data_IF_587725437276
#
_entry.id   IF_587725437276
#
_cell.length_a   1.000
_cell.length_b   1.000
_cell.length_c   1.000
_cell.angle_alpha   90.00
_cell.angle_beta   90.00
_cell.angle_gamma   90.00
#
_symmetry.space_group_name_H-M   'P 1'
#
loop_
_entity.id
_entity.type
_entity.pdbx_description
1 polymer ?
#
# COMPACT_ATOMS: atom_id res chain seq x y z
N UNK A 1 30.82 -7.67 18.55
CA UNK A 1 29.45 -6.66 17.44
C UNK A 1 28.82 -7.35 15.85
N UNK A 2 27.83 -7.66 15.98
CA UNK A 2 27.24 -7.48 14.29
C UNK A 2 28.38 -6.57 13.24
N UNK A 3 28.53 -7.12 12.00
CA UNK A 3 28.78 -6.16 11.39
C UNK A 3 27.36 -5.54 11.12
N UNK A 4 27.89 -3.92 10.44
CA UNK A 4 26.19 -3.15 9.68
C UNK A 4 25.51 -3.81 8.44
N UNK A 5 24.63 -4.23 9.12
CA UNK A 5 23.60 -4.84 7.91
C UNK A 5 24.60 -5.78 7.03
N UNK A 6 25.27 -6.78 7.81
CA UNK A 6 25.77 -8.22 7.39
C UNK A 6 24.27 -9.04 6.37
N UNK A 7 24.60 -10.12 5.89
CA UNK A 7 23.52 -10.98 5.69
C UNK A 7 23.15 -11.22 6.91
N UNK A 8 22.98 -12.06 7.59
CA UNK A 8 22.20 -11.94 9.32
C UNK A 8 21.61 -10.74 9.23
N UNK A 9 21.58 -9.73 8.85
CA UNK A 9 20.58 -8.22 9.18
C UNK A 9 19.02 -8.68 9.92
N UNK A 10 19.13 -8.19 10.78
CA UNK A 10 17.80 -8.26 11.64
C UNK A 10 17.60 -10.11 12.48
N UNK A 11 18.47 -10.71 12.36
CA UNK A 11 18.33 -12.76 12.12
C UNK A 11 19.43 -13.01 13.19
N UNK A 12 18.84 -12.96 14.70
CA UNK A 12 19.58 -12.83 15.73
C UNK A 12 19.67 -14.65 15.92
N UNK A 13 18.83 -15.58 15.30
CA UNK A 13 19.11 -16.74 15.85
C UNK A 13 19.37 -17.39 14.72
N UNK A 14 19.59 -18.72 14.57
CA UNK A 14 20.10 -19.87 13.63
C UNK A 14 19.07 -20.43 13.01
N UNK A 15 17.93 -20.41 13.66
CA UNK A 15 16.45 -21.00 13.15
C UNK A 15 15.94 -19.59 12.32
N UNK A 16 15.82 -18.36 12.45
CA UNK A 16 15.37 -16.95 11.76
C UNK A 16 16.63 -17.09 10.83
N UNK A 17 17.71 -17.19 10.95
CA UNK A 17 18.64 -17.28 9.87
C UNK A 17 18.61 -18.25 8.48
N UNK A 18 18.19 -19.52 9.20
CA UNK A 18 17.50 -20.85 8.09
C UNK A 18 16.39 -20.49 7.79
N UNK A 19 15.07 -20.09 7.88
CA UNK A 19 14.00 -20.02 7.79
C UNK A 19 14.11 -18.21 6.45
N UNK A 20 15.05 -17.77 7.17
CA UNK A 20 14.98 -16.50 5.80
C UNK A 20 15.51 -17.16 4.53
N UNK A 21 16.92 -17.24 5.19
CA UNK A 21 17.93 -17.84 3.96
C UNK A 21 17.44 -19.02 2.91
N UNK A 22 16.87 -19.91 3.75
CA UNK A 22 16.52 -21.36 2.55
C UNK A 22 14.96 -20.94 1.99
N UNK A 23 14.37 -20.42 2.70
CA UNK A 23 12.89 -20.10 2.09
C UNK A 23 12.54 -19.03 2.04
N UNK A 24 12.40 -17.74 3.26
CA UNK A 24 11.75 -16.68 2.47
C UNK A 24 12.33 -15.45 1.70
N UNK A 25 13.74 -15.73 1.04
CA UNK A 25 14.54 -14.99 0.09
C UNK A 25 14.55 -15.66 -1.15
N UNK A 26 14.19 -17.15 -1.21
CA UNK A 26 13.87 -17.81 -2.04
C UNK A 26 12.53 -17.61 -2.90
N UNK A 27 11.29 -17.04 -2.41
CA UNK A 27 10.45 -16.47 -2.87
C UNK A 27 10.14 -15.52 -3.29
N UNK A 28 9.18 -15.43 -4.85
CA UNK A 28 9.41 -13.86 -5.38
C UNK A 28 8.47 -13.10 -4.99
N UNK A 29 8.19 -11.88 -5.65
CA UNK A 29 7.43 -10.62 -4.94
C UNK A 29 6.09 -10.83 -5.65
N UNK A 30 4.74 -10.42 -5.03
CA UNK A 30 3.88 -9.87 -5.34
C UNK A 30 3.93 -8.79 -4.68
N UNK A 31 3.18 -7.97 -5.45
CA UNK A 31 3.13 -6.05 -5.04
C UNK A 31 1.81 -6.00 -5.16
N UNK A 32 1.15 -6.28 -4.13
CA UNK A 32 -0.23 -6.44 -4.61
C UNK A 32 -1.05 -4.70 -4.00
N UNK A 33 -0.57 -3.82 -3.60
CA UNK A 33 -0.73 -2.75 -3.67
C UNK A 33 0.69 -1.86 -3.81
N UNK A 34 0.47 -0.48 -4.94
CA UNK A 34 1.76 0.17 -4.45
C UNK A 34 1.22 1.36 -5.74
N UNK A 35 1.97 2.29 -5.63
CA UNK A 35 1.81 3.68 -6.84
C UNK A 35 2.70 4.30 -7.36
N UNK A 36 3.26 2.71 -7.91
CA UNK A 36 4.07 2.87 -9.02
C UNK A 36 3.14 3.03 -10.22
N UNK A 37 3.77 4.36 -11.34
CA UNK A 37 3.19 4.46 -12.84
C UNK A 37 3.44 3.85 -13.55
N UNK A 38 2.55 3.11 -13.86
CA UNK A 38 2.47 1.90 -15.11
C UNK A 38 3.03 3.02 -16.39
N UNK A 39 3.10 3.87 -16.62
CA UNK A 39 3.24 4.10 -17.62
C UNK A 39 5.30 4.35 -17.51
N UNK A 40 6.07 4.56 -16.64
CA UNK A 40 7.45 4.31 -16.60
C UNK A 40 7.70 2.89 -16.75
N UNK A 41 7.17 2.19 -16.56
CA UNK A 41 7.00 0.50 -16.57
C UNK A 41 6.95 0.22 -18.08
N UNK A 42 6.04 0.85 -18.70
CA UNK A 42 5.29 0.87 -20.42
C UNK A 42 6.67 1.28 -21.44
N UNK A 43 7.29 2.72 -20.59
CA UNK A 43 8.41 3.06 -21.63
C UNK A 43 9.41 2.90 -21.10
N UNK A 44 9.72 1.75 -20.12
CA UNK A 44 11.32 0.94 -19.37
C UNK A 44 12.46 2.50 -19.10
N UNK A 45 11.43 3.56 -18.80
CA UNK A 45 12.24 4.37 -18.02
C UNK A 45 13.81 3.89 -17.31
N UNK A 46 14.58 5.31 -17.57
CA UNK A 46 15.90 5.40 -17.11
C UNK A 46 15.71 6.49 -16.17
N UNK A 47 16.27 6.65 -14.76
CA UNK A 47 16.61 7.45 -14.09
C UNK A 47 17.90 8.41 -14.53
N UNK A 48 17.77 10.15 -14.50
CA UNK A 48 18.88 10.42 -14.57
C UNK A 48 19.69 10.63 -13.66
N UNK A 49 19.60 10.07 -12.14
CA UNK A 49 20.28 10.50 -11.08
C UNK A 49 19.05 9.95 -9.87
N UNK A 50 19.73 9.68 -8.52
CA UNK A 50 19.41 9.14 -7.75
C UNK A 50 18.41 10.32 -6.70
N UNK A 51 18.67 11.08 -6.75
CA UNK A 51 17.78 12.29 -6.16
C UNK A 51 16.17 11.87 -6.87
N UNK A 52 15.49 11.66 -8.28
CA UNK A 52 14.94 11.59 -9.19
C UNK A 52 14.04 9.91 -8.68
N UNK A 53 14.79 9.12 -8.51
CA UNK A 53 13.95 7.75 -8.25
C UNK A 53 13.98 7.77 -6.32
N UNK A 54 15.02 8.39 -5.22
CA UNK A 54 14.29 8.39 -4.12
C UNK A 54 13.90 9.43 -3.64
N UNK A 55 13.61 11.18 -3.87
CA UNK A 55 12.81 11.94 -3.51
C UNK A 55 11.81 12.99 -4.71
N UNK A 56 11.81 11.88 -5.88
CA UNK A 56 10.61 12.62 -6.68
C UNK A 56 9.12 12.50 -6.32
N UNK A 57 8.87 11.43 -5.47
CA UNK A 57 7.33 11.19 -4.86
C UNK A 57 7.38 10.98 -3.10
N UNK A 58 8.48 10.88 -2.46
CA UNK A 58 8.78 10.05 -1.20
C UNK A 58 8.20 11.33 -0.03
N UNK A 59 7.45 11.30 0.23
CA UNK A 59 6.89 11.86 1.43
C UNK A 59 7.04 11.81 2.72
N UNK A 60 7.69 10.45 2.90
CA UNK A 60 8.51 10.11 4.05
C UNK A 60 9.49 10.66 4.30
N UNK A 61 10.16 10.73 3.24
CA UNK A 61 11.89 11.16 2.75
C UNK A 61 11.60 12.94 3.67
N UNK A 62 10.67 13.40 2.81
CA UNK A 62 10.57 14.59 3.52
C UNK A 62 10.13 15.59 4.26
N UNK A 63 9.39 14.08 5.09
CA UNK A 63 9.01 14.52 6.52
C UNK A 63 10.10 14.58 7.35
N UNK A 64 11.02 13.34 7.01
CA UNK A 64 12.66 13.59 7.67
C UNK A 64 13.36 14.36 7.57
N UNK A 65 13.23 15.05 5.93
CA UNK A 65 14.14 16.05 5.79
C UNK A 65 13.41 17.26 6.33
N UNK A 66 12.39 17.60 6.98
CA UNK A 66 11.90 18.86 7.55
C UNK A 66 12.06 18.50 9.02
N UNK A 67 11.94 17.61 9.64
CA UNK A 67 12.62 17.10 10.99
C UNK A 67 14.05 17.53 11.69
N UNK A 68 15.15 17.50 10.27
CA UNK A 68 15.64 17.91 10.33
C UNK A 68 16.40 19.06 10.01
N UNK A 69 15.40 20.50 10.02
CA UNK A 69 15.29 21.85 9.69
C UNK A 69 15.80 22.07 8.28
N UNK A 70 15.36 21.01 7.04
CA UNK A 70 15.94 21.65 5.66
C UNK A 70 15.27 22.02 5.40
N UNK A 71 15.63 23.62 4.48
CA UNK A 71 14.70 24.69 4.29
C UNK A 71 13.89 23.48 2.72
N UNK A 72 12.89 23.89 2.75
CA UNK A 72 11.77 23.67 1.42
C UNK A 72 12.57 23.96 0.15
N UNK A 73 12.95 24.65 -0.34
CA UNK A 73 14.01 24.73 -1.22
C UNK A 73 14.47 23.51 -1.68
N UNK A 74 14.91 22.58 -0.86
CA UNK A 74 16.26 21.90 -0.79
C UNK A 74 15.16 20.33 -0.65
N UNK A 75 13.90 20.15 -0.46
CA UNK A 75 12.57 18.89 -0.43
C UNK A 75 11.97 19.20 -1.82
N UNK A 76 11.07 19.95 -2.05
CA UNK A 76 10.13 19.92 -3.10
C UNK A 76 10.33 21.39 -3.67
N UNK A 77 11.32 22.22 -3.19
CA UNK A 77 11.27 23.44 -4.29
C UNK A 77 12.76 23.18 -5.54
N UNK A 78 13.28 24.21 -6.34
CA UNK A 78 13.86 24.66 -7.14
C UNK A 78 15.47 24.14 -6.95
N UNK A 79 16.17 23.93 -5.17
CA UNK A 79 17.50 23.25 -5.27
C UNK A 79 17.60 22.23 -6.71
N UNK A 80 19.09 22.14 -6.43
CA UNK A 80 19.46 20.83 -7.85
C UNK A 80 19.18 19.68 -7.68
N UNK A 81 18.90 18.72 -7.49
CA UNK A 81 18.94 17.19 -7.38
C UNK A 81 20.62 16.77 -6.85
N UNK A 82 21.11 17.22 -6.58
CA UNK A 82 22.87 16.91 -6.28
C UNK A 82 22.50 17.79 -4.73
N UNK A 83 22.17 18.61 -4.71
CA UNK A 83 21.80 19.75 -3.31
C UNK A 83 20.52 19.15 -2.35
N UNK A 84 19.44 18.79 -3.21
CA UNK A 84 18.12 17.78 -2.39
C UNK A 84 19.33 16.49 -1.85
N UNK A 85 20.26 15.84 -2.94
CA UNK A 85 20.52 14.47 -2.24
C UNK A 85 21.78 14.76 -1.28
N UNK A 86 22.50 15.53 -1.53
CA UNK A 86 23.17 16.21 0.21
C UNK A 86 22.70 16.14 1.27
N UNK A 87 21.35 17.37 1.26
CA UNK A 87 20.37 17.18 2.39
C UNK A 87 19.80 16.05 2.51
N UNK A 88 19.29 15.16 1.76
CA UNK A 88 18.85 13.53 2.18
C UNK A 88 20.13 12.89 2.99
N UNK A 89 21.20 13.00 2.24
CA UNK A 89 22.06 12.04 3.39
C UNK A 89 22.68 13.02 4.27
N UNK A 90 22.60 14.31 4.76
CA UNK A 90 22.93 14.79 5.80
C UNK A 90 21.88 14.57 6.98
N UNK A 91 20.69 14.43 6.69
CA UNK A 91 19.35 14.24 7.21
C UNK A 91 19.33 12.55 7.50
N UNK A 92 19.97 11.44 6.84
CA UNK A 92 20.07 10.25 7.04
C UNK A 92 20.73 9.73 8.18
N UNK A 93 21.98 10.92 8.55
CA UNK A 93 22.96 10.30 9.97
C UNK A 93 22.24 10.67 10.95
N UNK A 94 20.87 10.88 10.83
CA UNK A 94 20.56 11.73 12.32
C UNK A 94 18.87 10.48 12.71
N UNK A 95 19.19 9.94 11.30
CA UNK A 95 18.01 8.77 11.63
C UNK A 95 17.68 7.45 12.75
N UNK A 96 18.78 7.18 13.29
CA UNK A 96 18.95 6.14 14.09
C UNK A 96 17.50 5.84 14.82
N UNK A 97 17.33 4.18 14.37
CA UNK A 97 16.08 3.87 14.88
C UNK A 97 14.76 3.91 13.14
N UNK A 98 15.09 4.57 12.64
CA UNK A 98 14.23 5.18 11.84
C UNK A 98 14.30 4.10 10.22
N UNK A 99 13.33 3.52 9.86
CA UNK A 99 13.01 2.56 8.85
C UNK A 99 13.87 2.86 7.74
N UNK A 100 13.81 4.02 7.46
CA UNK A 100 14.73 4.65 6.33
C UNK A 100 15.69 4.54 5.95
N UNK A 101 16.42 4.26 7.27
CA UNK A 101 18.13 4.50 7.67
C UNK A 101 18.31 3.13 6.59
N UNK A 102 17.51 1.74 7.69
CA UNK A 102 17.42 0.32 6.54
C UNK A 102 17.43 0.38 5.66
N UNK A 103 16.25 1.00 5.21
CA UNK A 103 15.95 1.00 3.35
C UNK A 103 16.84 1.62 2.62
N UNK A 104 17.08 3.27 2.88
CA UNK A 104 18.28 3.48 1.65
C UNK A 104 19.76 2.72 1.50
N UNK A 105 20.29 1.99 2.80
CA UNK A 105 21.08 1.39 3.25
C UNK A 105 20.84 -0.17 2.21
N UNK A 106 20.09 -0.98 2.03
CA UNK A 106 19.18 -1.80 1.43
C UNK A 106 19.41 -1.56 0.37
N UNK A 107 18.72 -0.81 -0.30
CA UNK A 107 18.69 0.15 -1.88
C UNK A 107 19.84 -0.10 -2.54
N UNK A 108 20.99 0.61 -1.43
CA UNK A 108 22.59 1.07 -1.73
C UNK A 108 23.17 -0.50 -1.89
N UNK A 109 23.00 -1.36 -1.26
CA UNK A 109 23.73 -2.68 -1.62
C UNK A 109 22.99 -3.62 -2.48
N UNK A 110 22.19 -3.86 -2.63
CA UNK A 110 21.21 -4.50 -3.41
C UNK A 110 21.31 -4.43 -4.95
N UNK A 111 21.15 -2.38 -5.20
CA UNK A 111 21.05 -2.15 -6.32
C UNK A 111 22.28 -1.51 -7.16
N UNK A 112 23.08 -1.22 -6.00
CA UNK A 112 24.10 -0.43 -6.65
C UNK A 112 25.59 -1.20 -5.76
N UNK A 113 25.64 -1.90 -5.05
CA UNK A 113 26.82 -3.03 -4.62
C UNK A 113 27.76 -1.88 -3.86
N UNK A 114 27.35 -0.83 -2.94
CA UNK A 114 27.73 -0.10 -1.80
C UNK A 114 27.30 -0.26 -0.53
N UNK A 115 28.30 -0.64 -0.07
CA UNK A 115 28.05 -1.46 1.34
C UNK A 115 28.51 -0.18 2.49
N UNK A 116 29.29 0.79 2.04
CA UNK A 116 29.47 1.83 3.09
C UNK A 116 27.93 2.51 3.85
N UNK A 117 28.37 3.47 4.84
CA UNK A 117 27.17 4.16 4.81
C UNK A 117 27.10 5.86 4.07
N UNK A 118 25.90 6.02 3.66
CA UNK A 118 25.48 7.22 3.59
C UNK A 118 25.03 8.31 4.72
N UNK A 119 26.25 9.27 4.10
CA UNK A 119 26.37 10.14 5.12
C UNK A 119 26.37 11.89 4.66
N UNK A 120 26.67 12.68 5.29
CA UNK A 120 26.88 14.07 4.60
C UNK A 120 28.52 14.18 4.22
N UNK A 121 29.22 13.36 4.29
CA UNK A 121 30.68 13.35 4.15
C UNK A 121 31.05 12.54 2.58
N UNK A 122 30.12 11.01 2.62
CA UNK A 122 30.07 10.28 1.50
C UNK A 122 29.16 10.69 0.53
N UNK A 123 28.44 12.15 0.91
CA UNK A 123 27.18 11.49 -0.08
C UNK A 123 27.99 12.15 -1.70
N UNK A 124 28.80 12.59 -1.77
CA UNK A 124 29.69 13.29 -3.54
C UNK A 124 29.98 11.48 -3.78
N UNK A 125 30.55 10.23 -3.30
CA UNK A 125 30.74 9.48 -3.68
C UNK A 125 29.66 8.31 -4.27
N UNK A 126 28.69 8.32 -2.63
CA UNK A 126 27.13 7.59 -3.26
C UNK A 126 26.81 8.31 -4.75
N UNK A 127 26.82 9.56 -4.54
CA UNK A 127 26.17 10.27 -5.78
C UNK A 127 26.57 10.13 -7.09
N UNK A 128 28.15 9.65 -7.58
CA UNK A 128 28.75 9.62 -8.15
C UNK A 128 28.34 8.08 -8.61
N UNK A 129 28.37 7.39 -7.52
CA UNK A 129 28.54 5.65 -7.52
C UNK A 129 27.28 5.45 -8.31
N UNK A 130 26.00 5.97 -7.91
CA UNK A 130 24.56 5.67 -8.27
C UNK A 130 24.43 6.09 -9.41
N UNK A 131 24.58 7.70 -9.98
CA UNK A 131 24.67 7.61 -11.26
C UNK A 131 25.11 6.82 -12.51
N UNK A 132 26.22 6.80 -11.94
CA UNK A 132 27.35 5.78 -13.27
C UNK A 132 26.54 4.47 -13.61
N UNK A 133 26.10 4.06 -12.02
CA UNK A 133 25.15 2.57 -11.96
C UNK A 133 23.39 2.72 -12.98
N UNK A 134 23.03 3.86 -12.63
CA UNK A 134 21.81 3.90 -13.16
C UNK A 134 22.07 4.44 -15.05
N UNK A 135 23.19 4.83 -15.22
CA UNK A 135 22.88 5.10 -16.84
C UNK A 135 23.25 3.69 -17.59
N UNK A 136 23.86 2.56 -16.67
CA UNK A 136 23.67 1.02 -17.28
C UNK A 136 22.40 0.60 -17.82
N UNK A 137 22.22 -0.27 -19.03
CA UNK A 137 20.43 -0.79 -19.09
C UNK A 137 20.15 -1.65 -18.49
N UNK A 138 21.22 -2.45 -17.19
CA UNK A 138 20.36 -2.91 -16.13
C UNK A 138 19.75 -2.22 -14.89
N UNK A 139 19.62 -1.02 -15.05
CA UNK A 139 19.00 -0.58 -14.10
C UNK A 139 17.55 0.60 -14.88
N UNK A 140 17.19 -0.06 -15.21
CA UNK A 140 16.00 0.62 -16.29
C UNK A 140 15.03 0.01 -15.43
N UNK A 141 13.87 0.68 -15.29
CA UNK A 141 12.64 0.04 -14.48
C UNK A 141 12.11 -0.76 -14.93
N UNK A 142 12.21 -1.79 -16.37
CA UNK A 142 12.02 -2.63 -15.89
C UNK A 142 12.72 -4.43 -15.39
N UNK A 143 13.73 -3.80 -15.84
CA UNK A 143 15.31 -4.26 -15.04
C UNK A 143 15.39 -4.42 -13.59
N UNK A 144 14.90 -3.32 -13.08
CA UNK A 144 14.82 -2.86 -11.66
C UNK A 144 13.91 -4.23 -11.02
N UNK A 145 12.48 -4.27 -11.54
CA UNK A 145 11.33 -5.29 -11.40
C UNK A 145 12.08 -6.43 -11.49
N UNK A 146 12.33 -6.50 -12.75
CA UNK A 146 12.90 -8.18 -12.97
C UNK A 146 14.06 -8.59 -12.22
N UNK A 147 15.06 -8.05 -11.65
CA UNK A 147 16.40 -8.09 -10.48
C UNK A 147 15.50 -8.36 -9.23
N UNK A 148 14.65 -7.57 -9.02
CA UNK A 148 14.05 -8.11 -7.89
C UNK A 148 13.09 -9.50 -7.38
N UNK A 149 13.27 -9.80 -8.70
CA UNK A 149 11.95 -11.15 -8.34
C UNK A 149 10.71 -11.54 -8.62
N UNK A 150 10.16 -9.63 -9.07
CA UNK A 150 8.79 -9.28 -8.55
C UNK A 150 7.69 -10.08 -9.48
N UNK A 151 6.74 -10.82 -9.58
CA UNK A 151 5.98 -11.28 -10.30
C UNK A 151 4.63 -10.54 -10.90
N UNK A 152 4.29 -9.70 -10.44
CA UNK A 152 2.80 -9.16 -10.18
C UNK A 152 2.84 -7.48 -9.69
N UNK A 153 2.42 -6.83 -9.92
CA UNK A 153 2.34 -5.31 -9.33
C UNK A 153 1.00 -4.79 -9.75
N UNK A 154 0.42 -5.07 -8.65
CA UNK A 154 -1.14 -4.23 -8.66
C UNK A 154 -0.90 -2.47 -8.47
N UNK A 155 -1.37 -1.46 -9.49
CA UNK A 155 -1.09 0.16 -9.13
C UNK A 155 -2.04 0.48 -8.73
N UNK A 156 -2.16 2.00 -8.63
CA UNK A 156 -3.77 2.52 -8.12
C UNK A 156 -4.08 3.70 -9.00
N UNK A 157 -6.04 2.93 -9.42
CA UNK A 157 -5.73 3.53 -10.37
C UNK A 157 -7.67 4.09 -10.10
N UNK A 158 -7.85 5.37 -10.83
CA UNK A 158 -8.49 6.12 -10.85
C UNK A 158 -10.36 5.22 -11.72
N UNK A 159 -11.46 5.56 -11.44
CA UNK A 159 -12.27 4.88 -11.96
C UNK A 159 -12.35 5.07 -13.63
N UNK A 160 -12.00 6.73 -13.70
CA UNK A 160 -12.15 7.35 -15.25
C UNK A 160 -10.70 6.94 -15.69
N UNK A 161 -9.63 6.41 -15.21
CA UNK A 161 -8.56 6.14 -16.01
C UNK A 161 -8.91 5.35 -17.35
N UNK A 162 -7.84 5.44 -17.89
CA UNK A 162 -8.21 4.74 -19.48
C UNK A 162 -7.49 3.30 -19.15
N UNK A 163 -6.63 3.31 -18.22
CA UNK A 163 -5.48 1.92 -17.98
C UNK A 163 -5.02 1.41 -19.48
N UNK A 164 -4.72 2.67 -20.35
CA UNK A 164 -3.92 2.24 -21.91
C UNK A 164 -2.55 1.76 -21.71
N UNK A 165 -1.81 2.45 -20.44
CA UNK A 165 -0.81 2.00 -19.87
C UNK A 165 -0.48 0.38 -19.67
N UNK A 166 -1.87 -0.42 -18.96
CA UNK A 166 -1.83 -1.50 -18.37
C UNK A 166 -2.08 -2.73 -19.52
N UNK A 167 -2.71 -1.73 -20.54
CA UNK A 167 -2.84 -2.78 -21.66
C UNK A 167 -1.65 -2.77 -22.47
N UNK A 168 -1.20 -1.88 -22.72
CA UNK A 168 -0.13 -1.79 -23.61
C UNK A 168 1.08 -3.33 -23.03
N UNK A 169 1.60 -2.84 -21.55
CA UNK A 169 2.48 -3.70 -21.03
C UNK A 169 1.63 -5.26 -21.22
N UNK A 170 0.49 -5.86 -21.10
CA UNK A 170 -0.72 -6.67 -21.13
C UNK A 170 -0.06 -7.08 -22.90
N UNK A 171 0.09 -6.35 -23.40
CA UNK A 171 0.50 -6.98 -25.09
C UNK A 171 1.62 -6.83 -25.49
N UNK A 172 2.47 -6.71 -24.46
CA UNK A 172 4.06 -6.47 -24.99
C UNK A 172 4.66 -7.85 -23.77
N UNK A 173 5.14 -8.83 -24.74
CA UNK A 173 5.66 -10.04 -24.63
C UNK A 173 7.07 -10.25 -24.41
N UNK A 174 7.66 -8.81 -24.22
CA UNK A 174 8.76 -8.72 -23.16
C UNK A 174 9.28 -8.80 -22.06
N UNK A 175 8.17 -8.13 -21.42
CA UNK A 175 8.09 -8.46 -20.00
C UNK A 175 7.07 -9.26 -19.55
N UNK A 176 7.60 -9.96 -18.31
CA UNK A 176 6.85 -11.03 -18.11
C UNK A 176 6.36 -10.83 -17.00
N UNK A 177 6.41 -9.63 -16.28
CA UNK A 177 5.79 -9.79 -15.03
C UNK A 177 4.67 -8.87 -15.15
N UNK A 178 3.44 -9.04 -14.30
CA UNK A 178 2.10 -8.53 -14.93
C UNK A 178 1.69 -7.46 -14.18
N UNK A 179 1.30 -6.56 -14.51
CA UNK A 179 1.00 -5.23 -14.44
C UNK A 179 -0.93 -5.15 -14.26
N UNK A 180 -1.24 -5.53 -12.95
CA UNK A 180 -2.61 -4.88 -13.63
C UNK A 180 -2.84 -3.51 -12.45
N UNK A 181 -4.15 -3.26 -12.78
CA UNK A 181 -5.06 -1.86 -12.47
C UNK A 181 -5.71 -2.24 -11.21
N UNK A 182 -5.59 -1.56 -9.85
CA UNK A 182 -6.84 -1.55 -8.88
C UNK A 182 -7.46 -0.48 -8.60
N UNK A 183 -8.31 -1.02 -8.24
CA UNK A 183 -9.72 -0.05 -8.59
C UNK A 183 -9.81 1.01 -7.41
N UNK A 184 -9.78 2.05 -7.08
CA UNK A 184 -9.72 3.30 -6.24
C UNK A 184 -11.48 4.16 -5.95
N UNK A 185 -11.73 4.27 -6.03
CA UNK A 185 -13.17 4.88 -5.84
C UNK A 185 -13.32 6.21 -4.90
N UNK A 186 -12.41 6.60 -4.64
CA UNK A 186 -12.04 7.85 -3.34
C UNK A 186 -12.88 8.72 -3.74
N UNK A 187 -12.72 9.48 -5.39
CA UNK A 187 -13.19 10.52 -6.04
C UNK A 187 -15.04 10.47 -5.90
N UNK A 188 -15.30 9.61 -6.32
CA UNK A 188 -17.02 9.54 -6.54
C UNK A 188 -17.51 9.02 -4.79
N UNK A 189 -16.50 8.66 -3.87
CA UNK A 189 -17.03 8.87 -2.41
C UNK A 189 -16.95 10.05 -1.67
N UNK A 190 -16.29 11.13 -2.09
CA UNK A 190 -15.62 12.16 -1.15
C UNK A 190 -16.72 13.17 -1.69
N UNK A 191 -18.13 13.09 -1.42
CA UNK A 191 -19.13 13.70 -2.10
C UNK A 191 -18.94 15.12 -1.25
N UNK A 192 -18.54 15.51 -0.49
CA UNK A 192 -17.85 17.04 0.03
C UNK A 192 -17.03 17.42 -0.62
N UNK A 193 -16.08 16.94 -1.27
CA UNK A 193 -15.00 17.56 -1.56
C UNK A 193 -15.22 18.96 -2.89
N UNK A 194 -14.71 20.24 -3.42
CA UNK A 194 -15.23 20.92 -4.06
C UNK A 194 -15.42 20.62 -5.62
N UNK A 195 -14.30 19.68 -5.67
CA UNK A 195 -14.29 18.93 -7.36
C UNK A 195 -15.03 17.93 -7.64
N UNK A 196 -16.25 17.50 -6.60
CA UNK A 196 -16.99 16.60 -6.77
C UNK A 196 -18.37 16.35 -8.00
N UNK A 197 -18.27 17.50 -8.43
CA UNK A 197 -19.26 17.47 -9.57
C UNK A 197 -18.77 17.42 -10.95
N UNK A 198 -17.42 18.16 -11.23
CA UNK A 198 -16.56 18.32 -12.07
C UNK A 198 -16.24 16.48 -12.21
N UNK A 199 -15.89 16.06 -11.20
CA UNK A 199 -15.78 14.54 -11.27
C UNK A 199 -17.39 13.48 -11.89
N UNK A 200 -17.92 13.85 -11.87
CA UNK A 200 -19.45 13.21 -11.85
C UNK A 200 -19.63 13.29 -13.47
N UNK A 201 -18.98 14.84 -13.72
CA UNK A 201 -19.16 14.95 -15.28
C UNK A 201 -18.02 14.29 -16.44
N UNK A 202 -16.90 13.37 -15.62
CA UNK A 202 -15.88 13.02 -16.48
C UNK A 202 -16.55 11.53 -16.69
N UNK A 203 -16.58 10.83 -15.00
CA UNK A 203 -17.34 9.92 -15.05
C UNK A 203 -18.49 9.37 -16.06
N UNK A 204 -19.71 10.57 -16.46
CA UNK A 204 -20.38 10.47 -17.50
C UNK A 204 -19.91 10.06 -18.05
N UNK A 205 -19.04 10.94 -19.04
CA UNK A 205 -18.40 10.73 -20.35
C UNK A 205 -17.72 9.74 -20.78
N UNK A 206 -17.10 9.15 -19.37
CA UNK A 206 -16.15 7.96 -19.60
C UNK A 206 -17.06 6.41 -19.64
N UNK A 207 -18.20 6.71 -18.70
CA UNK A 207 -18.75 5.50 -18.67
C UNK A 207 -20.33 5.69 -19.72
N UNK A 208 -20.56 7.02 -20.80
CA UNK A 208 -21.45 6.67 -21.30
C UNK A 208 -22.94 6.80 -20.14
N UNK A 209 -23.03 7.20 -19.01
CA UNK A 209 -24.21 6.87 -18.48
C UNK A 209 -23.92 8.33 -17.60
N UNK A 210 -25.19 9.10 -17.86
CA UNK A 210 -25.46 10.22 -17.57
C UNK A 210 -25.51 10.41 -15.75
N UNK A 211 -24.66 10.55 -14.91
CA UNK A 211 -25.01 10.48 -13.52
C UNK A 211 -25.61 12.19 -13.11
N UNK A 212 -26.73 11.10 -12.94
CA UNK A 212 -27.89 12.57 -12.01
C UNK A 212 -28.77 11.73 -10.78
N UNK A 213 -28.32 10.54 -10.31
CA UNK A 213 -29.26 10.38 -9.30
C UNK A 213 -28.07 9.28 -8.31
N UNK A 214 -27.85 8.87 -7.41
CA UNK A 214 -27.27 7.95 -6.67
C UNK A 214 -27.33 6.51 -7.42
N UNK A 215 -28.72 5.71 -7.89
CA UNK A 215 -28.99 5.17 -8.83
C UNK A 215 -27.80 5.13 -9.80
N UNK A 216 -27.60 6.19 -10.92
CA UNK A 216 -27.41 6.19 -12.03
C UNK A 216 -25.27 6.13 -11.63
N UNK A 217 -24.91 7.09 -10.37
CA UNK A 217 -23.95 6.73 -10.13
C UNK A 217 -23.22 5.51 -9.73
N UNK A 218 -24.16 4.58 -9.41
CA UNK A 218 -23.63 3.50 -8.63
C UNK A 218 -23.56 2.77 -10.35
N UNK A 219 -24.60 2.73 -11.24
CA UNK A 219 -24.40 2.06 -12.61
C UNK A 219 -23.15 2.63 -13.27
N UNK A 220 -23.11 4.08 -13.52
CA UNK A 220 -21.46 4.31 -13.90
C UNK A 220 -20.35 3.88 -13.58
N UNK A 221 -20.39 3.29 -12.14
CA UNK A 221 -19.44 2.83 -11.56
C UNK A 221 -19.52 1.41 -11.92
N UNK A 222 -20.16 0.74 -12.01
CA UNK A 222 -20.72 -0.49 -12.30
C UNK A 222 -20.08 -1.06 -13.71
N UNK A 223 -20.39 -0.01 -14.64
CA UNK A 223 -19.95 0.02 -16.01
C UNK A 223 -18.05 0.04 -16.22
N UNK A 224 -17.99 0.81 -15.13
CA UNK A 224 -16.17 0.98 -15.26
C UNK A 224 -15.48 0.06 -14.53
N UNK A 225 -16.27 -1.02 -13.42
CA UNK A 225 -15.71 -2.23 -12.52
C UNK A 225 -16.04 -2.99 -13.83
N UNK A 226 -16.80 -3.22 -14.68
CA UNK A 226 -16.80 -4.17 -15.93
C UNK A 226 -15.40 -4.02 -16.89
N UNK A 227 -15.00 -2.70 -16.88
CA UNK A 227 -13.99 -2.34 -17.38
C UNK A 227 -12.65 -3.24 -16.99
N UNK A 228 -12.88 -2.42 -15.55
CA UNK A 228 -11.47 -2.26 -15.07
C UNK A 228 -11.23 -4.34 -15.03
N UNK A 229 -12.03 -4.96 -14.70
CA UNK A 229 -12.25 -6.42 -14.64
C UNK A 229 -11.61 -6.94 -15.94
N UNK A 230 -12.18 -6.60 -16.93
CA UNK A 230 -11.54 -7.24 -18.63
C UNK A 230 -10.22 -6.37 -18.24
N UNK A 231 -9.62 -5.76 -17.65
CA UNK A 231 -8.17 -5.70 -17.62
C UNK A 231 -7.28 -6.72 -16.47
N UNK A 232 -8.14 -6.98 -15.91
CA UNK A 232 -7.22 -8.01 -14.83
C UNK A 232 -7.27 -7.23 -13.52
N UNK A 233 -8.10 -6.23 -13.49
CA UNK A 233 -8.20 -5.92 -11.76
C UNK A 233 -8.72 -7.17 -11.40
N UNK A 234 -8.61 -7.28 -9.66
CA UNK A 234 -8.89 -8.08 -9.02
C UNK A 234 -9.26 -7.72 -7.07
N UNK A 235 -8.40 -6.40 -7.89
CA UNK A 235 -8.59 -5.51 -6.00
C UNK A 235 -8.95 -4.41 -6.49
N UNK A 236 -10.10 -3.67 -5.01
CA UNK A 236 -10.05 -2.43 -5.10
C UNK A 236 -9.39 -1.87 -3.69
N UNK A 237 -9.04 -0.60 -3.50
CA UNK A 237 -8.46 -0.14 -1.98
C UNK A 237 -9.27 1.27 -2.19
N UNK A 238 -9.48 1.63 -0.79
CA UNK A 238 -9.65 2.73 -0.02
C UNK A 238 -9.04 3.48 1.04
N UNK A 239 -8.69 4.40 0.20
CA UNK A 239 -8.07 5.47 1.59
C UNK A 239 -9.26 5.90 2.22
N UNK A 240 -9.62 5.92 3.76
CA UNK A 240 -10.22 5.91 4.73
C UNK A 240 -10.39 7.13 5.86
N UNK A 241 -10.64 8.29 6.63
CA UNK A 241 -10.18 8.34 7.46
C UNK A 241 -10.60 7.75 8.61
N UNK A 242 -11.73 6.84 8.65
CA UNK A 242 -12.16 6.18 9.75
C UNK A 242 -13.07 5.10 8.55
N UNK A 243 -13.24 3.69 8.78
CA UNK A 243 -14.64 3.42 8.55
C UNK A 243 -15.97 3.85 8.79
N UNK A 244 -16.43 3.91 8.45
CA UNK A 244 -17.88 5.00 8.84
C UNK A 244 -18.96 3.99 8.49
N UNK A 245 -19.97 4.23 9.46
CA UNK A 245 -21.74 3.08 9.25
C UNK A 245 -22.37 4.28 9.96
N UNK A 246 -23.29 4.55 9.29
CA UNK A 246 -24.69 4.94 9.53
C UNK A 246 -25.92 4.04 8.89
N UNK A 247 -26.78 4.08 10.08
CA UNK A 247 -28.24 3.78 8.93
C UNK A 247 -28.59 4.57 8.26
N UNK A 248 -29.22 4.49 6.64
CA UNK A 248 -29.70 5.04 5.76
C UNK A 248 -31.24 4.23 5.25
N UNK A 249 -31.49 5.35 4.97
CA UNK A 249 -32.80 4.52 3.90
C UNK A 249 -32.20 5.21 2.16
N UNK A 250 -32.83 4.31 1.27
CA UNK A 250 -32.43 4.55 -0.62
C UNK A 250 -33.15 5.90 -0.32
N UNK A 251 -34.18 7.05 -0.06
CA UNK A 251 -34.57 7.88 -0.28
C UNK A 251 -34.08 8.71 0.00
N UNK A 252 -33.50 8.81 1.97
CA UNK A 252 -32.47 9.65 1.98
C UNK A 252 -31.18 9.90 1.47
N UNK A 253 -30.68 9.05 0.59
CA UNK A 253 -29.18 8.91 -0.59
C UNK A 253 -29.53 9.83 -1.15
N UNK A 254 -30.66 9.51 -2.19
CA UNK A 254 -31.04 10.50 -3.30
C UNK A 254 -30.99 11.67 -2.90
N UNK A 255 -32.02 11.53 -2.05
CA UNK A 255 -32.16 13.35 -1.16
C UNK A 255 -30.67 14.00 -1.49
N UNK A 256 -29.57 13.37 -0.44
CA UNK A 256 -28.33 13.85 0.02
C UNK A 256 -27.71 14.51 -1.65
N UNK A 257 -27.73 13.00 -2.43
CA UNK A 257 -27.47 13.28 -3.87
C UNK A 257 -27.62 14.44 -4.11
N UNK A 258 -28.90 14.58 -4.49
CA UNK A 258 -29.81 15.32 -5.23
C UNK A 258 -29.56 16.61 -4.87
N UNK A 259 -29.31 17.18 -3.21
CA UNK A 259 -28.62 18.32 -2.49
C UNK A 259 -27.48 18.83 -3.05
N UNK A 260 -26.64 17.57 -3.10
CA UNK A 260 -25.23 17.96 -3.78
C UNK A 260 -25.24 18.28 -5.13
N UNK A 261 -25.81 18.04 -5.99
CA UNK A 261 -26.05 18.09 -7.31
C UNK A 261 -26.60 19.76 -7.31
N UNK A 262 -27.50 19.54 -6.61
CA UNK A 262 -27.71 21.25 -6.58
C UNK A 262 -26.81 22.34 -6.28
N UNK A 263 -25.64 21.71 -5.38
CA UNK A 263 -24.84 22.89 -5.43
C UNK A 263 -24.53 22.78 -4.02
N UNK A 264 -26.06 22.71 -2.93
CA UNK A 264 -25.57 22.77 -1.22
C UNK A 264 -24.73 21.96 -0.69
N UNK A 265 -24.23 22.47 0.03
CA UNK A 265 -23.55 22.09 1.56
C UNK A 265 -23.36 21.20 2.27
N UNK A 266 -23.38 19.78 2.50
CA UNK A 266 -23.80 18.67 2.61
C UNK A 266 -23.08 18.54 4.58
N UNK A 267 -24.11 17.98 5.25
CA UNK A 267 -23.52 18.05 6.97
C UNK A 267 -22.68 16.74 6.70
N UNK A 268 -21.98 16.93 7.86
CA UNK A 268 -21.04 15.48 8.03
C UNK A 268 -21.62 14.38 8.45
N UNK A 269 -22.89 14.29 8.96
CA UNK A 269 -24.33 13.16 8.60
C UNK A 269 -24.95 12.78 7.31
N UNK A 270 -25.15 13.69 6.54
CA UNK A 270 -25.10 13.46 5.08
C UNK A 270 -24.23 12.46 4.84
N UNK A 271 -22.67 12.83 5.07
CA UNK A 271 -21.65 13.11 4.17
C UNK A 271 -21.82 11.77 4.66
N UNK A 272 -21.63 10.84 6.17
CA UNK A 272 -21.45 9.23 6.45
C UNK A 272 -22.57 8.89 6.53
N UNK A 273 -23.62 8.74 6.16
CA UNK A 273 -24.86 8.06 5.13
C UNK A 273 -24.71 7.95 3.60
N UNK A 274 -24.31 8.88 2.99
CA UNK A 274 -23.95 8.54 1.94
C UNK A 274 -22.94 7.93 1.23
N UNK A 275 -21.40 7.62 2.37
CA UNK A 275 -20.34 6.92 2.35
C UNK A 275 -20.34 5.75 2.85
N UNK A 276 -21.76 5.60 3.28
CA UNK A 276 -21.86 4.22 4.07
C UNK A 276 -22.81 3.74 2.83
N UNK A 277 -23.16 4.15 2.07
CA UNK A 277 -24.32 3.33 1.22
C UNK A 277 -23.77 3.66 -0.07
N UNK A 278 -22.37 4.24 -0.30
CA UNK A 278 -21.27 3.99 -1.49
C UNK A 278 -20.77 2.62 -1.39
N UNK A 279 -20.31 2.50 -0.06
CA UNK A 279 -19.46 1.44 0.42
C UNK A 279 -19.99 0.36 0.14
N UNK A 280 -21.30 0.25 0.78
CA UNK A 280 -22.23 -0.55 0.96
C UNK A 280 -22.51 -1.14 -0.86
N UNK A 281 -22.90 -0.15 -1.59
CA UNK A 281 -23.36 -0.66 -2.53
C UNK A 281 -21.77 -1.20 -3.71
N UNK A 282 -20.39 -0.56 -3.57
CA UNK A 282 -19.57 -1.13 -4.36
C UNK A 282 -18.78 -2.35 -3.58
N UNK A 283 -18.95 -2.80 -2.41
CA UNK A 283 -18.86 -3.84 -1.76
C UNK A 283 -19.66 -4.97 -2.04
N UNK A 284 -20.73 -5.06 -2.88
CA UNK A 284 -21.52 -5.75 -3.05
C UNK A 284 -21.23 -6.50 -4.23
N UNK A 285 -20.64 -4.82 -5.57
CA UNK A 285 -20.23 -5.40 -6.76
C UNK A 285 -18.94 -5.98 -6.42
N UNK A 286 -17.93 -5.66 -5.52
CA UNK A 286 -17.06 -6.30 -5.59
C UNK A 286 -16.96 -7.78 -5.08
N UNK A 287 -17.80 -8.12 -4.86
CA UNK A 287 -18.18 -9.80 -4.13
C UNK A 287 -18.46 -10.28 -5.63
N UNK A 288 -19.37 -9.96 -6.51
CA UNK A 288 -19.74 -10.25 -7.87
C UNK A 288 -19.00 -10.49 -8.26
N UNK A 289 -17.92 -9.74 -8.31
CA UNK A 289 -16.81 -9.75 -9.59
C UNK A 289 -15.66 -10.77 -9.02
N UNK A 290 -15.39 -10.98 -7.45
CA UNK A 290 -14.82 -11.52 -7.01
C UNK A 290 -13.40 -10.86 -6.54
N UNK A 291 -13.55 -10.10 -6.79
CA UNK A 291 -12.68 -8.51 -5.96
C UNK A 291 -12.21 -8.33 -4.42
N UNK A 292 -10.76 -8.57 -4.34
CA UNK A 292 -10.77 -8.38 -2.91
C UNK A 292 -10.97 -6.51 -2.35
N UNK A 293 -11.72 -5.97 -1.86
CA UNK A 293 -11.86 -5.19 -0.76
C UNK A 293 -10.92 -4.99 0.54
N UNK A 294 -9.93 -3.70 -0.44
CA UNK A 294 -8.78 -2.87 1.03
C UNK A 294 -9.61 -1.85 1.28
N UNK A 295 -9.32 -1.70 2.68
CA UNK A 295 -9.48 -0.71 3.70
C UNK A 295 -8.77 0.02 4.09
N UNK A 296 -7.89 1.08 3.88
CA UNK A 296 -6.63 1.40 4.76
C UNK A 296 -7.77 2.90 5.33
N UNK A 297 -7.30 2.93 6.79
CA UNK A 297 -7.98 3.79 7.46
C UNK A 297 -6.96 4.37 8.49
N UNK A 298 -7.67 5.19 8.86
CA UNK A 298 -6.97 6.16 10.58
C UNK A 298 -5.91 7.45 10.25
N UNK A 299 -5.91 7.84 8.68
CA UNK A 299 -5.24 9.07 8.89
C UNK A 299 -6.11 10.24 8.74
N UNK A 300 -5.34 11.29 9.48
CA UNK A 300 -6.29 12.90 9.45
C UNK A 300 -5.46 13.52 8.14
N UNK A 301 -5.43 13.61 7.00
CA UNK A 301 -5.24 14.20 6.47
C UNK A 301 -4.46 15.81 6.45
N UNK A 302 -3.76 16.54 5.33
CA UNK A 302 -3.46 17.71 5.35
C UNK A 302 -3.61 18.77 6.58
N UNK A 303 -2.48 17.87 7.66
CA UNK A 303 -2.80 19.32 9.02
C UNK A 303 -2.39 20.33 8.97
N UNK A 304 -1.43 20.72 8.14
CA UNK A 304 -0.68 21.91 8.49
C UNK A 304 -1.31 22.79 7.44
N UNK A 305 -2.41 23.34 7.13
CA UNK A 305 -3.01 24.36 6.13
C UNK A 305 -2.47 25.00 5.53
N UNK A 306 -1.35 25.68 6.50
CA UNK A 306 -0.58 26.63 5.41
C UNK A 306 0.47 25.90 4.49
N UNK A 307 0.92 24.97 4.73
CA UNK A 307 1.94 24.07 3.94
C UNK A 307 1.04 23.52 2.74
N UNK A 308 -0.09 23.52 3.24
CA UNK A 308 -1.25 22.59 1.75
C UNK A 308 -1.74 23.61 0.63
N UNK A 309 -1.47 25.13 1.28
CA UNK A 309 -2.35 25.93 0.37
C UNK A 309 -0.35 25.89 -0.38
N UNK A 310 0.45 26.13 0.15
CA UNK A 310 1.63 26.38 -0.85
C UNK A 310 2.05 25.07 -1.54
N UNK A 311 2.09 24.19 -0.85
CA UNK A 311 2.24 22.33 -1.89
C UNK A 311 1.12 21.39 -2.23
N UNK A 312 0.41 21.81 -1.78
CA UNK A 312 -0.69 20.78 -2.14
C UNK A 312 -0.84 19.25 -1.07
N UNK A 313 -1.74 18.61 -1.52
CA UNK A 313 -1.96 17.30 -0.71
C UNK A 313 -0.59 16.12 -0.78
N UNK A 314 -0.57 15.30 -0.14
CA UNK A 314 0.45 14.00 0.17
C UNK A 314 1.84 14.57 -0.14
N UNK A 315 1.83 15.82 0.61
CA UNK A 315 3.36 15.94 0.85
C UNK A 315 4.00 16.39 2.33
N UNK A 316 3.27 15.52 3.04
CA UNK A 316 4.56 14.83 4.10
C UNK A 316 3.09 15.74 5.38
N UNK A 317 2.23 15.89 5.69
CA UNK A 317 1.57 16.57 6.50
C UNK A 317 0.73 15.99 7.28
N UNK A 318 0.40 14.42 7.08
CA UNK A 318 -0.78 13.58 7.32
C UNK A 318 0.02 13.16 8.91
N UNK A 319 -1.36 12.88 9.77
CA UNK A 319 -0.77 11.68 11.30
C UNK A 319 -2.20 11.30 10.99
N UNK A 320 -1.51 10.24 12.15
CA UNK A 320 -2.14 8.74 12.67
C UNK A 320 -3.71 9.48 13.29
N UNK A 321 -4.81 9.02 12.95
CA UNK A 321 -6.21 9.53 13.70
C UNK A 321 -6.83 8.26 14.60
N UNK A 322 -6.88 9.03 15.38
CA UNK A 322 -7.36 7.83 17.08
C UNK A 322 -8.84 7.90 17.09
N UNK A 323 -9.88 7.84 16.20
CA UNK A 323 -10.91 7.62 16.17
C UNK A 323 -11.38 6.28 16.54
N UNK A 324 -11.95 5.49 16.94
CA UNK A 324 -12.11 4.50 17.44
C UNK A 324 -13.21 4.41 16.72
N UNK A 325 -13.56 3.31 15.50
CA UNK A 325 -14.30 3.01 14.26
C UNK A 325 -14.74 1.57 14.68
N UNK A 326 -13.78 1.05 15.68
CA UNK A 326 -14.57 -0.61 15.99
C UNK A 326 -15.79 -1.10 15.41
N UNK A 327 -16.88 -0.35 16.34
CA UNK A 327 -18.24 -0.58 16.33
C UNK A 327 -18.91 -0.47 14.86
N UNK A 328 -18.44 0.96 13.93
CA UNK A 328 -19.00 1.09 12.99
C UNK A 328 -18.35 0.19 11.54
N UNK A 329 -17.21 -0.37 11.87
CA UNK A 329 -16.64 -0.79 11.38
C UNK A 329 -16.89 -2.98 11.19
N UNK A 330 -17.86 -3.03 12.33
CA UNK A 330 -18.67 -4.09 12.08
C UNK A 330 -19.79 -4.34 12.04
N UNK A 331 -19.85 -2.98 12.17
CA UNK A 331 -21.64 -2.60 11.25
C UNK A 331 -21.59 -2.49 9.97
N UNK A 332 -20.68 -2.11 9.56
CA UNK A 332 -20.12 -2.28 7.78
C UNK A 332 -20.31 -3.60 7.24
N UNK A 333 -19.30 -4.54 8.03
CA UNK A 333 -18.87 -5.62 7.36
C UNK A 333 -20.54 -6.30 7.63
N UNK A 334 -21.23 -6.34 8.80
CA UNK A 334 -22.31 -7.01 8.83
C UNK A 334 -23.27 -6.62 7.66
N UNK A 335 -23.10 -5.27 7.34
CA UNK A 335 -24.11 -4.94 6.54
C UNK A 335 -24.09 -5.65 5.09
N UNK A 336 -22.63 -5.87 4.46
CA UNK A 336 -22.40 -6.43 3.59
C UNK A 336 -22.48 -8.26 4.01
N UNK A 337 -22.36 -8.42 5.06
CA UNK A 337 -22.45 -10.08 5.48
C UNK A 337 -23.80 -10.74 5.54
N UNK A 338 -24.69 -9.87 6.12
CA UNK A 338 -25.92 -9.85 5.90
C UNK A 338 -26.89 -10.48 5.13
N UNK A 339 -26.69 -10.32 3.79
CA UNK A 339 -26.78 -10.80 2.49
C UNK A 339 -26.42 -11.54 2.05
N UNK A 340 -24.90 -12.13 2.84
CA UNK A 340 -24.28 -12.57 2.10
C UNK A 340 -23.13 -12.27 0.87
N UNK A 341 -22.55 -11.17 0.79
CA UNK A 341 -22.07 -10.38 -0.14
C UNK A 341 -21.25 -9.67 0.02
N UNK A 342 -20.63 -9.78 1.45
CA UNK A 342 -19.13 -9.45 1.86
C UNK A 342 -18.20 -10.22 1.40
N UNK A 343 -17.22 -9.64 0.47
CA UNK A 343 -16.19 -9.98 -0.07
C UNK A 343 -15.42 -10.31 0.65
N UNK A 344 -13.85 -10.91 -0.13
CA UNK A 344 -12.47 -11.13 0.69
C UNK A 344 -12.10 -9.17 1.00
N UNK A 345 -11.81 -9.32 1.70
CA UNK A 345 -11.49 -7.69 2.34
C UNK A 345 -10.18 -8.19 3.48
N UNK A 346 -9.21 -6.94 3.23
CA UNK A 346 -7.95 -6.45 3.99
C UNK A 346 -8.47 -5.08 5.01
N UNK A 347 -8.22 -5.38 5.78
CA UNK A 347 -8.01 -4.17 6.76
C UNK A 347 -6.50 -3.67 7.58
N UNK A 348 -6.54 -2.58 7.18
CA UNK A 348 -5.18 -1.66 7.11
C UNK A 348 -5.38 -0.87 8.24
N UNK A 349 -4.78 -0.86 9.40
CA UNK A 349 -5.22 0.64 10.41
C UNK A 349 -3.90 1.49 10.45
N UNK A 350 -3.93 2.95 10.23
CA UNK A 350 -2.57 3.73 10.29
C UNK A 350 -2.36 3.44 12.02
N UNK A 351 -3.51 3.26 12.91
CA UNK A 351 -2.79 3.67 14.41
C UNK A 351 -3.14 2.05 15.03
N UNK A 352 -1.60 1.82 15.23
CA UNK A 352 -1.45 0.98 16.13
C UNK A 352 -2.02 -0.10 17.15
N UNK A 353 -2.35 0.92 18.21
CA UNK A 353 -3.98 0.44 19.22
C UNK A 353 -4.43 -0.14 18.89
N UNK A 354 -5.49 -0.13 17.56
CA UNK A 354 -6.28 -0.84 17.28
C UNK A 354 -6.26 -2.12 16.57
N UNK A 355 -5.14 -2.52 16.70
CA UNK A 355 -4.62 -3.79 16.05
C UNK A 355 -5.66 -5.47 16.61
N UNK A 356 -5.48 -5.30 17.70
CA UNK A 356 -6.26 -6.29 18.81
C UNK A 356 -7.96 -6.43 18.33
N UNK A 357 -8.41 -4.86 18.30
CA UNK A 357 -9.95 -4.64 17.92
C UNK A 357 -10.15 -4.99 16.40
N UNK A 358 -9.02 -4.96 15.66
CA UNK A 358 -9.32 -5.35 14.40
C UNK A 358 -9.00 -7.13 14.25
N UNK A 359 -8.12 -7.48 14.99
CA UNK A 359 -8.12 -8.92 14.93
C UNK A 359 -9.06 -9.65 15.54
N UNK A 360 -10.23 -8.96 16.44
CA UNK A 360 -11.26 -10.07 17.21
C UNK A 360 -12.60 -9.62 15.46
N UNK A 361 -12.25 -8.20 15.07
CA UNK A 361 -13.63 -8.57 14.51
C UNK A 361 -13.60 -8.47 13.14
N UNK A 362 -12.09 -9.16 12.60
CA UNK A 362 -12.27 -10.02 11.32
C UNK A 362 -12.49 -11.69 11.79
N UNK A 363 -12.26 -11.86 12.91
CA UNK A 363 -12.66 -13.36 13.29
C UNK A 363 -14.37 -13.63 13.56
N UNK A 364 -14.92 -12.20 13.51
CA UNK A 364 -16.58 -12.74 13.78
C UNK A 364 -17.12 -12.93 11.93
N UNK A 365 -16.70 -12.41 10.94
CA UNK A 365 -17.01 -12.65 9.62
C UNK A 365 -15.86 -13.18 8.52
N UNK A 366 -15.42 -14.66 9.48
CA UNK A 366 -15.24 -15.68 8.62
C UNK A 366 -15.42 -16.53 7.99
N UNK A 367 -16.06 -17.45 7.03
CA UNK A 367 -16.35 -18.75 6.68
C UNK A 367 -15.45 -19.59 5.71
N UNK A 368 -16.29 -20.72 4.81
CA UNK A 368 -15.90 -21.83 4.32
C UNK A 368 -15.69 -20.80 2.61
N UNK A 369 -15.53 -20.03 2.59
CA UNK A 369 -16.01 -19.23 1.18
C UNK A 369 -13.78 -19.37 0.76
N UNK A 370 -13.68 -18.65 1.21
CA UNK A 370 -11.97 -18.65 1.54
C UNK A 370 -11.45 -18.47 2.57
N UNK A 371 -10.11 -19.04 2.52
CA UNK A 371 -8.89 -19.11 3.68
C UNK A 371 -8.74 -17.66 4.24
N UNK A 372 -8.80 -17.31 5.62
CA UNK A 372 -8.45 -16.31 5.81
C UNK A 372 -9.56 -15.07 5.13
N UNK A 373 -10.77 -15.53 5.06
CA UNK A 373 -11.63 -14.34 3.96
C UNK A 373 -11.34 -12.64 4.31
N UNK A 374 -11.48 -12.93 5.70
CA UNK A 374 -11.20 -11.37 6.11
C UNK A 374 -9.51 -11.18 7.08
N UNK A 375 -9.22 -10.56 6.71
CA UNK A 375 -7.58 -10.34 6.78
C UNK A 375 -7.42 -9.20 7.66
N UNK A 376 -6.49 -9.37 8.94
CA UNK A 376 -5.68 -7.56 9.14
C UNK A 376 -4.74 -7.84 8.52
N UNK A 377 -4.37 -6.24 7.52
CA UNK A 377 -3.47 -6.29 6.76
C UNK A 377 -2.32 -6.10 7.56
N UNK A 378 -0.91 -5.97 6.53
CA UNK A 378 0.30 -5.61 7.31
C UNK A 378 0.61 -3.98 7.87
N UNK A 379 1.48 -4.23 8.86
CA UNK A 379 1.83 -2.77 8.89
C UNK A 379 2.09 -1.75 7.89
N UNK A 380 1.50 -1.01 8.26
CA UNK A 380 1.20 0.30 7.23
C UNK A 380 1.92 1.64 7.03
N UNK A 381 2.71 2.39 6.18
CA UNK A 381 2.74 4.05 6.46
C UNK A 381 3.85 4.09 7.43
N UNK A 382 3.08 5.08 8.63
CA UNK A 382 4.16 5.41 9.52
C UNK A 382 3.99 3.88 10.64
N UNK A 383 3.42 2.94 10.59
CA UNK A 383 4.06 1.41 11.07
C UNK A 383 4.68 0.58 10.49
N UNK A 384 5.24 1.05 9.15
CA UNK A 384 5.85 0.16 8.60
C UNK A 384 7.26 -0.17 8.93
N UNK A 385 8.09 -0.46 9.80
CA UNK A 385 9.06 -0.90 10.73
C UNK A 385 9.19 -1.38 12.10
N UNK A 386 10.48 -1.95 12.02
CA UNK A 386 10.32 -3.16 12.80
C UNK A 386 9.16 -3.58 13.85
N UNK A 387 9.15 -2.63 14.54
CA UNK A 387 8.09 -2.55 15.67
C UNK A 387 7.06 -2.97 15.49
N UNK A 388 6.48 -2.11 14.55
CA UNK A 388 4.90 -2.05 13.88
C UNK A 388 4.94 -3.62 13.37
N UNK A 389 5.63 -3.80 12.38
CA UNK A 389 5.25 -5.03 12.04
C UNK A 389 5.36 -6.47 13.29
N UNK A 390 6.48 -6.37 13.88
CA UNK A 390 6.49 -7.13 14.96
C UNK A 390 5.21 -7.21 15.88
N UNK A 391 4.80 -5.93 16.27
CA UNK A 391 4.01 -6.05 17.14
C UNK A 391 2.30 -6.11 16.28
N UNK A 392 1.88 -5.98 14.99
CA UNK A 392 0.99 -6.45 14.06
C UNK A 392 1.04 -7.87 13.60
N UNK A 393 2.32 -9.06 13.43
CA UNK A 393 1.81 -10.01 13.40
C UNK A 393 1.88 -10.51 14.63
N UNK A 394 2.49 -9.95 15.67
CA UNK A 394 2.05 -10.76 17.34
C UNK A 394 0.82 -11.03 17.15
N UNK A 395 0.24 -9.63 17.41
CA UNK A 395 -1.50 -9.21 17.01
C UNK A 395 -1.89 -10.44 16.48
N UNK A 396 -1.86 -10.16 15.53
CA UNK A 396 -2.76 -11.31 14.61
C UNK A 396 -2.26 -13.03 15.06
N UNK A 397 -1.37 -13.44 15.37
CA UNK A 397 -0.97 -14.57 15.60
C UNK A 397 -1.62 -15.07 16.87
N UNK A 398 -2.08 -14.01 18.05
CA UNK A 398 -3.03 -14.13 19.15
C UNK A 398 -3.79 -14.35 19.21
N UNK A 399 -4.39 -13.51 18.05
CA UNK A 399 -6.36 -13.27 17.87
C UNK A 399 -6.60 -14.28 16.27
N UNK A 400 -5.57 -14.58 15.62
CA UNK A 400 -5.92 -15.39 14.42
C UNK A 400 -4.78 -16.29 13.97
N UNK A 401 -4.90 -16.79 12.60
CA UNK A 401 -3.64 -17.51 12.11
C UNK A 401 -2.78 -17.28 11.06
N UNK A 402 -1.53 -16.58 11.64
CA UNK A 402 -0.79 -16.31 11.29
C UNK A 402 -0.27 -16.72 10.40
N UNK A 403 -0.12 -18.26 10.41
CA UNK A 403 0.05 -18.73 8.74
C UNK A 403 -0.51 -18.92 7.55
N UNK A 404 -1.36 -17.97 7.83
CA UNK A 404 -2.51 -17.51 6.59
C UNK A 404 -2.40 -16.28 6.38
N UNK A 405 -1.53 -15.56 6.66
CA UNK A 405 -1.37 -14.14 6.60
C UNK A 405 -0.81 -13.60 5.18
N UNK A 406 -1.38 -13.23 4.63
CA UNK A 406 -0.91 -12.61 3.15
C UNK A 406 0.26 -11.59 3.06
N UNK A 407 0.91 -11.29 3.84
CA UNK A 407 2.22 -10.58 4.08
C UNK A 407 2.37 -9.20 3.77
N UNK A 408 3.18 -8.33 3.20
CA UNK A 408 3.42 -7.23 3.10
C UNK A 408 2.95 -6.64 1.45
N UNK A 409 2.62 -5.26 1.18
CA UNK A 409 3.11 -4.68 0.23
C UNK A 409 4.09 -3.63 0.37
N UNK A 410 4.48 -3.07 -0.93
CA UNK A 410 5.32 -1.99 -0.33
C UNK A 410 4.48 -0.47 -0.20
N UNK A 411 3.14 -0.26 -0.64
CA UNK A 411 3.19 0.96 -0.85
C UNK A 411 3.83 2.17 -1.35
N UNK A 412 4.80 2.03 -2.48
CA UNK A 412 5.51 3.10 -2.65
C UNK A 412 5.52 3.40 -4.32
N UNK A 413 6.19 4.52 -4.05
CA UNK A 413 6.04 5.01 -5.65
C UNK A 413 7.67 5.04 -5.88
N UNK A 414 8.15 3.99 -5.61
CA UNK A 414 9.58 4.12 -5.60
C UNK A 414 10.66 2.69 -6.54
N UNK A 415 10.67 2.42 -7.81
CA UNK A 415 11.22 0.52 -8.20
C UNK A 415 12.21 0.27 -7.34
N UNK A 416 12.96 1.36 -6.43
CA UNK A 416 14.10 0.28 -5.35
C UNK A 416 13.12 0.16 -4.12
N UNK A 417 11.74 0.12 -3.83
CA UNK A 417 11.27 -0.12 -2.79
C UNK A 417 11.17 -1.28 -2.48
N UNK A 418 11.41 -2.70 -3.67
CA UNK A 418 10.97 -3.89 -3.82
C UNK A 418 12.60 -4.48 -2.18
N UNK A 419 13.14 -3.86 -1.88
CA UNK A 419 14.08 -4.64 -0.77
C UNK A 419 13.31 -4.27 0.86
N UNK A 420 12.56 -3.80 0.58
CA UNK A 420 10.86 -3.73 1.58
C UNK A 420 10.29 -4.85 1.86
N UNK A 421 10.34 -5.82 1.25
CA UNK A 421 10.28 -7.05 1.32
C UNK A 421 11.18 -8.21 1.63
N UNK A 422 12.51 -8.25 1.51
CA UNK A 422 13.48 -8.38 2.44
C UNK A 422 13.32 -8.06 3.69
N UNK A 423 13.43 -7.01 3.80
CA UNK A 423 12.89 -6.48 5.13
C UNK A 423 12.11 -7.17 6.24
N UNK A 424 10.72 -7.10 5.54
CA UNK A 424 9.46 -7.58 6.25
C UNK A 424 10.15 -8.99 6.21
N UNK A 425 10.54 -9.98 5.37
CA UNK A 425 10.72 -11.31 5.31
C UNK A 425 11.83 -11.60 6.74
N UNK A 426 12.59 -10.74 6.98
CA UNK A 426 13.56 -11.05 8.06
C UNK A 426 13.48 -10.45 9.08
N UNK A 427 12.71 -9.86 9.38
CA UNK A 427 11.34 -9.33 11.13
C UNK A 427 10.50 -10.42 10.71
N UNK A 428 9.83 -11.28 9.52
CA UNK A 428 8.94 -12.49 9.85
C UNK A 428 9.74 -13.34 10.33
N UNK A 429 10.61 -14.07 9.66
CA UNK A 429 11.66 -14.93 9.94
C UNK A 429 12.28 -14.82 11.62
N UNK A 430 12.63 -13.51 12.07
CA UNK A 430 13.39 -13.16 12.71
C UNK A 430 12.38 -13.44 14.67
N UNK A 431 10.94 -13.20 14.32
CA UNK A 431 9.76 -13.48 14.87
C UNK A 431 9.39 -15.04 15.06
N UNK A 432 9.05 -15.91 13.72
CA UNK A 432 8.87 -17.12 14.14
C UNK A 432 10.36 -18.23 14.65
N UNK A 433 11.20 -17.70 14.02
CA UNK A 433 12.64 -18.33 14.95
C UNK A 433 13.05 -18.06 16.43
N UNK A 434 12.33 -17.07 16.75
CA UNK A 434 12.64 -16.98 18.20
C UNK A 434 11.81 -17.46 19.20
N UNK A 435 10.48 -17.67 18.57
CA UNK A 435 8.79 -19.08 19.08
C UNK A 435 9.35 -20.18 18.88
N UNK A 436 10.49 -20.65 17.79
CA UNK A 436 10.75 -22.07 17.26
C UNK A 436 11.97 -22.16 19.01
N UNK A 437 12.85 -21.54 19.20
CA UNK A 437 13.72 -21.50 20.14
C UNK A 437 13.45 -21.16 21.20
N UNK A 438 12.41 -20.32 21.53
CA UNK A 438 12.20 -20.40 23.15
C UNK A 438 11.26 -21.75 23.13
N UNK A 439 10.82 -22.67 22.72
CA UNK A 439 9.97 -23.83 22.50
C UNK A 439 8.66 -23.89 22.33
N UNK A 440 8.17 -22.46 22.19
CA UNK A 440 6.76 -22.11 21.59
C UNK A 440 6.21 -22.30 20.82
N UNK A 441 7.19 -23.08 19.48
CA UNK A 441 6.66 -23.65 18.41
C UNK A 441 7.37 -24.81 18.02
N UNK A 442 6.89 -26.04 17.38
CA UNK A 442 7.74 -27.24 17.31
C UNK A 442 9.14 -26.82 16.25
N UNK A 443 9.97 -27.11 16.08
CA UNK A 443 10.76 -27.01 14.70
C UNK A 443 10.59 -28.16 13.72
N UNK A 444 9.22 -28.56 13.47
CA UNK A 444 8.58 -28.87 12.14
C UNK A 444 8.99 -28.05 10.92
N UNK A 445 10.00 -28.68 10.22
CA UNK A 445 10.36 -28.28 9.17
C UNK A 445 9.42 -27.78 8.01
N UNK A 446 8.52 -28.65 7.56
CA UNK A 446 7.63 -28.96 6.61
C UNK A 446 6.85 -27.75 7.34
N UNK A 447 6.13 -27.82 8.49
CA UNK A 447 5.71 -26.81 9.01
C UNK A 447 6.03 -25.07 8.33
N UNK A 448 6.91 -25.00 9.14
CA UNK A 448 7.49 -24.06 9.06
C UNK A 448 7.84 -23.23 7.79
N UNK A 449 8.55 -24.52 7.13
CA UNK A 449 8.78 -23.97 5.52
C UNK A 449 7.43 -23.36 4.76
N UNK A 450 6.32 -24.11 5.12
CA UNK A 450 4.76 -23.71 4.31
C UNK A 450 4.72 -22.24 5.07
N UNK A 451 4.96 -22.29 6.25
CA UNK A 451 4.29 -21.09 6.80
C UNK A 451 4.86 -19.61 6.24
N UNK A 452 6.08 -19.59 6.17
CA UNK A 452 7.41 -19.08 5.91
C UNK A 452 7.17 -18.44 4.14
N UNK A 453 6.90 -19.99 3.46
CA UNK A 453 6.58 -19.16 2.23
C UNK A 453 5.36 -19.16 1.56
N UNK A 454 4.19 -19.36 2.38
CA UNK A 454 3.08 -18.72 2.49
C UNK A 454 2.72 -17.29 2.21
N UNK A 455 3.40 -16.87 3.54
CA UNK A 455 3.16 -15.64 4.25
C UNK A 455 4.31 -14.82 3.28
N UNK A 456 5.25 -15.09 2.59
CA UNK A 456 6.21 -14.48 1.54
C UNK A 456 5.51 -14.27 0.04
N UNK A 457 4.41 -15.50 -0.36
CA UNK A 457 4.23 -15.37 -1.39
C UNK A 457 3.05 -16.12 -2.01
N UNK A 458 2.75 -17.38 -1.26
CA UNK A 458 2.01 -18.46 -1.66
C UNK A 458 0.43 -17.74 -0.92
N UNK A 459 0.03 -17.28 -0.15
CA UNK A 459 -0.88 -16.93 0.22
C UNK A 459 -1.71 -15.63 -0.22
N UNK A 460 -0.90 -14.65 -1.06
CA UNK A 460 -0.99 -13.68 -1.37
C UNK A 460 -1.43 -14.28 -3.09
N UNK A 461 -0.80 -14.97 -3.52
CA UNK A 461 -1.40 -15.39 -5.19
C UNK A 461 -2.83 -16.46 -4.66
N UNK A 462 -2.67 -17.00 -3.44
CA UNK A 462 -3.89 -17.77 -3.47
C UNK A 462 -5.21 -16.79 -3.22
N UNK A 463 -5.03 -16.04 -2.22
CA UNK A 463 -6.04 -14.87 -1.40
C UNK A 463 -6.83 -14.17 -2.57
N UNK A 464 -5.60 -13.69 -3.90
CA UNK A 464 -6.29 -13.11 -4.63
C UNK A 464 -6.85 -13.38 -5.80
N UNK A 465 -5.96 -14.58 -5.78
CA UNK A 465 -6.29 -15.82 -6.78
C UNK A 465 -5.70 -15.41 -8.42
N UNK A 466 -4.68 -14.98 -8.21
CA UNK A 466 -3.27 -14.55 -9.14
C UNK A 466 -2.95 -15.39 -9.98
N UNK A 467 -3.06 -15.52 -11.23
CA UNK A 467 -2.60 -16.86 -12.07
C UNK A 467 -1.24 -16.61 -12.61
N UNK A 468 -0.52 -17.21 -11.31
CA UNK A 468 1.61 -16.67 -11.61
C UNK A 468 2.41 -18.01 -11.92
#
# INVERSE_FOLDING_TARGET
MKQFMDKDFLLSTPTAQHLFHDYADQMPIVDYHCHINPKEIAEDRKFENITQVWLGGDHYKWRQMRTNGVDEKYITGDATDREKFQKWAETLEMAIGNPLYHWSHLELQRYFGYNGILNGDTAEEVWNLCNAKLQEDSMSVRNLIKQSNVKLICTTDDPVDSLEWHKKLAEDDTFDVQVLPAWRPDKPMNIEKPEYLDYLNTLSDVSGIKVNSFATLIDALRNRMQFFDSMGCSVSDHALEYVMYKPYTDAEIEAIFAKRLSGEAITTEEMNKFKTAFMVSVGKEYNKLNWVMQLHYGTIRDNNVFRYNQLGPDTGFDCINTYDCSAEMAQFLNALNSTDELPKTIIYSLNPSVNAAIGTVIGCFQDSKAVGKIQQGSAWWFNDHKVGMTNQMTSLANLSLLGNFIGMLTDSRSFLSYTRHEYFRSIMCELIGGWVENGEYPNDEKALKKIVEGISYNNAVRYFGFNL
#
